data_IF_975205215677
#
_entry.id   IF_975205215677
#
_cell.length_a   1.000
_cell.length_b   1.000
_cell.length_c   1.000
_cell.angle_alpha   90.00
_cell.angle_beta   90.00
_cell.angle_gamma   90.00
#
_symmetry.space_group_name_H-M   'P 1'
#
loop_
_entity.id
_entity.type
_entity.pdbx_description
1 polymer ?
#
# COMPACT_ATOMS: atom_id res chain seq x y z
N UNK A 1 5.29 -9.46 14.76
CA UNK A 1 4.73 -9.65 13.38
C UNK A 1 5.48 -10.44 12.54
N UNK A 2 5.32 -11.22 12.22
CA UNK A 2 5.98 -12.55 10.82
C UNK A 2 6.31 -11.69 9.35
N UNK A 3 7.48 -12.28 8.75
CA UNK A 3 7.55 -11.98 7.30
C UNK A 3 6.03 -12.50 6.75
N UNK A 4 5.40 -13.47 6.69
CA UNK A 4 4.04 -13.72 6.04
C UNK A 4 3.01 -12.40 6.51
N UNK A 5 2.99 -11.87 7.73
CA UNK A 5 2.13 -10.38 7.87
C UNK A 5 2.56 -9.24 7.60
N UNK A 6 4.15 -9.22 7.23
CA UNK A 6 4.18 -8.42 6.43
C UNK A 6 3.71 -8.25 5.08
N UNK A 7 3.83 -9.46 4.33
CA UNK A 7 3.26 -9.67 2.59
C UNK A 7 2.26 -9.35 3.00
N UNK A 8 1.39 -9.74 3.92
CA UNK A 8 -0.05 -9.34 3.96
C UNK A 8 -0.33 -7.95 4.03
N UNK A 9 0.25 -7.29 4.72
CA UNK A 9 0.07 -5.76 4.71
C UNK A 9 0.57 -4.79 3.83
N UNK A 10 1.71 -5.78 2.78
CA UNK A 10 2.11 -4.86 1.42
C UNK A 10 0.92 -4.89 0.22
N UNK A 11 0.21 -6.53 0.43
CA UNK A 11 -0.73 -6.85 -0.24
C UNK A 11 -2.43 -5.87 0.13
N UNK A 12 -2.34 -6.12 0.87
CA UNK A 12 -3.79 -5.22 1.40
C UNK A 12 -3.81 -3.77 1.16
N UNK A 13 -2.50 -3.01 1.57
CA UNK A 13 -2.09 -1.74 1.01
C UNK A 13 -2.10 -1.55 -0.51
N UNK A 14 -1.31 -2.50 -1.48
CA UNK A 14 -1.32 -2.38 -2.68
C UNK A 14 -2.82 -2.71 -3.28
N UNK A 15 -3.70 -3.24 -2.77
CA UNK A 15 -5.19 -3.37 -3.19
C UNK A 15 -5.97 -1.88 -3.15
N UNK A 16 -5.67 -1.59 -1.97
CA UNK A 16 -6.45 -0.36 -1.83
C UNK A 16 -6.26 0.35 -2.59
N UNK A 17 -4.62 1.05 -2.84
CA UNK A 17 -4.06 1.88 -3.79
C UNK A 17 -4.57 1.66 -4.94
N UNK A 18 -4.27 0.34 -5.15
CA UNK A 18 -5.43 0.17 -6.41
C UNK A 18 -6.89 0.44 -7.07
N UNK A 19 -7.41 0.31 -5.66
CA UNK A 19 -8.80 0.94 -5.95
C UNK A 19 -9.39 2.36 -5.97
N UNK A 20 -8.56 3.00 -5.01
CA UNK A 20 -8.31 4.77 -4.83
C UNK A 20 -7.84 5.07 -6.07
N UNK A 21 -6.67 4.29 -7.07
CA UNK A 21 -6.12 5.38 -8.10
C UNK A 21 -7.32 5.07 -9.44
N UNK A 22 -8.43 3.35 -9.59
CA UNK A 22 -9.27 3.44 -9.95
C UNK A 22 -10.40 3.95 -10.08
N UNK A 23 -10.93 4.74 -8.58
CA UNK A 23 -11.75 6.30 -8.53
C UNK A 23 -11.68 7.38 -9.01
N UNK A 24 -10.34 7.46 -9.10
CA UNK A 24 -10.13 9.09 -10.15
C UNK A 24 -9.41 8.57 -11.32
N UNK A 25 -10.16 7.31 -11.96
CA UNK A 25 -9.63 6.97 -13.42
C UNK A 25 -10.99 8.06 -14.23
N UNK A 26 -11.61 8.82 -13.83
CA UNK A 26 -12.67 9.35 -14.53
C UNK A 26 -12.93 11.15 -13.92
N UNK A 27 -12.29 11.50 -12.82
CA UNK A 27 -12.04 12.51 -11.85
C UNK A 27 -10.58 13.56 -11.86
N UNK A 28 -10.12 12.40 -12.38
CA UNK A 28 -8.48 13.30 -12.86
C UNK A 28 -8.66 15.03 -13.51
N UNK A 29 -7.56 15.55 -12.76
CA UNK A 29 -7.42 17.03 -13.47
C UNK A 29 -7.50 17.23 -15.29
N UNK A 30 -6.78 16.37 -15.45
CA UNK A 30 -7.06 15.92 -17.49
C UNK A 30 -7.28 14.31 -17.31
N UNK A 31 -7.75 14.25 -19.02
CA UNK A 31 -7.77 12.66 -19.59
C UNK A 31 -6.13 12.13 -19.37
N UNK A 32 -5.44 12.50 -19.63
CA UNK A 32 -3.62 12.03 -19.49
C UNK A 32 -3.88 11.68 -17.77
N UNK A 33 -3.89 12.34 -17.01
CA UNK A 33 -3.71 12.26 -15.26
C UNK A 33 -5.59 11.17 -15.16
N UNK A 34 -6.53 10.96 -16.24
CA UNK A 34 -7.51 9.89 -16.01
C UNK A 34 -6.63 8.52 -16.12
N UNK A 35 -6.00 8.58 -17.36
CA UNK A 35 -5.58 7.23 -18.05
C UNK A 35 -4.54 6.73 -17.32
N UNK A 36 -3.43 7.80 -16.85
CA UNK A 36 -2.51 7.07 -15.83
C UNK A 36 -2.81 7.02 -14.36
N UNK A 37 -3.88 7.19 -13.73
CA UNK A 37 -5.01 6.92 -12.91
C UNK A 37 -5.38 5.27 -13.08
N UNK A 38 -6.47 4.84 -14.37
CA UNK A 38 -6.92 3.81 -14.59
C UNK A 38 -6.18 2.79 -14.68
N UNK A 39 -4.19 2.83 -15.50
CA UNK A 39 -3.61 2.33 -15.79
C UNK A 39 -2.66 1.57 -14.27
N UNK A 40 -2.44 2.66 -13.57
CA UNK A 40 -1.57 2.29 -11.92
C UNK A 40 -2.88 1.96 -10.89
N UNK A 41 -3.87 1.90 -11.45
CA UNK A 41 -5.27 1.09 -10.41
C UNK A 41 -4.92 -0.22 -11.17
N UNK A 42 -4.92 -0.72 -12.26
CA UNK A 42 -5.14 -1.95 -12.41
C UNK A 42 -3.96 -3.11 -12.50
N UNK A 43 -2.72 -1.98 -12.69
CA UNK A 43 -1.53 -2.75 -12.05
C UNK A 43 -1.16 -3.40 -10.82
N UNK A 44 -1.67 -1.74 -9.45
CA UNK A 44 -1.47 -1.87 -8.30
C UNK A 44 -2.68 -3.71 -8.03
N UNK A 45 -4.02 -3.19 -8.47
CA UNK A 45 -4.74 -4.96 -8.69
C UNK A 45 -4.16 -5.97 -8.41
N UNK A 46 -3.40 -5.60 -9.78
CA UNK A 46 -2.18 -7.50 -10.04
C UNK A 46 -1.25 -7.44 -9.11
N UNK A 47 -0.86 -6.38 -8.40
CA UNK A 47 0.43 -6.44 -7.27
C UNK A 47 -0.33 -7.32 -6.62
N UNK A 48 -1.33 -6.80 -5.73
CA UNK A 48 -1.87 -7.14 -4.92
C UNK A 48 -2.00 -9.11 -4.98
N UNK A 49 -2.76 -9.03 -6.06
CA UNK A 49 -3.41 -10.80 -6.28
C UNK A 49 -1.97 -10.88 -6.28
N UNK A 50 -0.47 -10.78 -6.73
CA UNK A 50 0.79 -11.50 -7.07
C UNK A 50 1.09 -11.87 -5.33
N UNK A 51 1.12 -10.31 -4.79
CA UNK A 51 1.87 -10.79 -3.00
C UNK A 51 0.34 -11.53 -2.42
N UNK A 52 -0.90 -11.50 -2.49
CA UNK A 52 -1.64 -12.82 -2.13
C UNK A 52 -0.96 -14.29 -2.11
N UNK A 53 -0.64 -14.61 -3.74
CA UNK A 53 -0.24 -15.57 -3.82
C UNK A 53 1.32 -16.04 -3.24
N UNK A 54 1.83 -14.76 -3.27
CA UNK A 54 3.00 -15.28 -2.14
C UNK A 54 2.85 -15.94 -0.69
N UNK A 55 1.88 -16.07 -0.04
CA UNK A 55 1.64 -16.25 1.15
C UNK A 55 1.14 -17.59 1.43
N UNK A 56 0.91 -18.71 0.69
CA UNK A 56 0.82 -20.28 1.15
C UNK A 56 2.00 -20.61 1.04
N UNK A 57 2.92 -20.22 0.15
CA UNK A 57 4.32 -20.54 0.05
C UNK A 57 5.35 -20.37 1.23
N UNK A 58 4.78 -19.39 1.97
CA UNK A 58 5.61 -18.49 3.37
C UNK A 58 4.30 -18.95 4.52
N UNK A 59 3.41 -20.21 4.20
CA UNK A 59 2.61 -20.52 5.32
C UNK A 59 1.48 -20.26 5.82
N UNK A 60 1.25 -19.24 5.46
CA UNK A 60 -0.08 -17.91 5.72
C UNK A 60 -1.40 -18.47 4.52
N UNK A 61 -2.49 -18.62 4.86
CA UNK A 61 -3.95 -18.04 3.97
C UNK A 61 -4.39 -16.53 4.00
N UNK A 62 -4.03 -16.07 2.82
CA UNK A 62 -4.99 -14.88 3.16
C UNK A 62 -6.16 -14.76 3.47
N UNK A 63 -6.88 -16.11 3.60
CA UNK A 63 -8.49 -15.83 3.26
C UNK A 63 -9.18 -16.07 4.51
N UNK A 64 -9.38 -15.87 5.71
CA UNK A 64 -9.69 -16.00 6.93
C UNK A 64 -11.01 -15.53 6.61
N UNK A 65 -12.16 -15.96 7.58
CA UNK A 65 -13.31 -15.60 7.65
C UNK A 65 -13.28 -14.49 8.16
N UNK A 66 -12.86 -13.62 8.89
CA UNK A 66 -12.76 -12.38 9.39
C UNK A 66 -12.50 -11.40 8.75
N UNK A 67 -12.01 -11.83 7.41
CA UNK A 67 -11.61 -11.20 6.41
C UNK A 67 -13.14 -10.66 5.47
N UNK A 68 -13.72 -11.72 5.72
CA UNK A 68 -15.38 -11.32 4.85
C UNK A 68 -16.27 -10.51 5.91
N UNK A 69 -16.49 -10.43 7.12
CA UNK A 69 -16.87 -9.70 8.35
C UNK A 69 -16.64 -8.43 8.59
N UNK A 70 -14.97 -8.34 9.19
CA UNK A 70 -14.28 -7.31 9.68
C UNK A 70 -13.62 -6.24 8.86
N UNK A 71 -13.95 -5.38 8.40
CA UNK A 71 -12.98 -4.39 8.03
C UNK A 71 -11.56 -4.03 8.65
N UNK A 72 -11.60 -4.39 9.99
CA UNK A 72 -10.82 -4.39 10.92
C UNK A 72 -9.43 -5.18 10.52
N UNK A 73 -9.90 -6.45 10.09
CA UNK A 73 -8.84 -7.21 9.51
C UNK A 73 -8.05 -6.83 8.17
N UNK A 74 -8.12 -5.91 7.49
CA UNK A 74 -7.52 -5.28 6.87
C UNK A 74 -6.47 -4.76 7.31
N UNK A 75 -5.25 -4.55 6.78
CA UNK A 75 -3.94 -4.14 7.22
C UNK A 75 -3.24 -3.00 6.40
N UNK A 76 -4.06 -2.35 6.32
CA UNK A 76 -4.21 -1.27 5.18
C UNK A 76 -3.64 -0.27 6.07
N UNK A 77 -3.02 1.06 5.22
CA UNK A 77 -2.74 2.25 6.90
C UNK A 77 -3.99 3.18 6.59
N UNK A 78 -4.04 3.92 7.32
CA UNK A 78 -5.26 4.85 7.55
C UNK A 78 -5.33 6.09 6.64
N UNK A 79 -4.52 6.26 5.66
CA UNK A 79 -4.71 7.22 4.79
C UNK A 79 -5.77 6.41 3.24
N UNK A 80 -5.90 4.81 3.76
CA UNK A 80 -7.17 4.68 2.12
C UNK A 80 -8.32 4.33 3.60
N UNK A 81 -8.48 4.72 4.58
CA UNK A 81 -10.16 4.35 5.06
C UNK A 81 -10.94 4.90 4.51
N UNK A 82 -10.56 6.10 3.86
CA UNK A 82 -12.44 6.72 3.32
C UNK A 82 -11.60 6.74 1.87
N UNK A 83 -12.53 7.44 0.72
CA UNK A 83 -12.00 7.74 -0.40
C UNK A 83 -11.30 9.03 -0.17
N UNK A 84 -10.64 9.46 -1.38
CA UNK A 84 -9.63 10.84 -1.57
C UNK A 84 -10.91 11.98 -2.20
N UNK A 85 -10.94 12.60 -1.58
CA UNK A 85 -11.68 13.61 -2.07
C UNK A 85 -11.10 15.10 -2.78
N UNK A 86 -9.66 14.89 -3.21
CA UNK A 86 -8.96 15.91 -3.58
C UNK A 86 -8.02 15.33 -4.21
N UNK A 87 -7.49 16.25 -5.38
CA UNK A 87 -6.05 15.65 -6.08
C UNK A 87 -5.18 15.09 -5.84
N UNK A 88 -4.50 16.46 -4.74
CA UNK A 88 -3.84 16.41 -3.79
C UNK A 88 -3.49 15.10 -2.88
N UNK A 89 -4.24 14.39 -2.60
CA UNK A 89 -4.22 12.93 -2.11
C UNK A 89 -3.94 12.13 -2.70
N UNK A 90 -4.49 12.06 -4.11
CA UNK A 90 -4.27 11.08 -5.26
C UNK A 90 -2.30 11.57 -4.93
N UNK A 91 -2.11 12.06 -5.59
CA UNK A 91 -0.52 12.86 -5.79
C UNK A 91 -0.06 12.19 -4.52
N UNK A 92 0.43 12.61 -3.53
CA UNK A 92 0.59 12.46 -2.04
C UNK A 92 0.71 11.13 -1.73
N UNK A 93 -0.28 10.18 -1.75
CA UNK A 93 -0.57 8.43 -2.01
C UNK A 93 0.62 8.22 -3.39
N UNK A 94 0.69 8.40 -4.57
CA UNK A 94 1.48 7.39 -5.48
C UNK A 94 2.80 8.43 -5.28
N UNK A 95 3.25 9.08 -5.00
CA UNK A 95 4.53 10.29 -4.52
C UNK A 95 5.14 9.36 -3.55
N UNK A 96 4.60 9.11 -2.71
CA UNK A 96 5.32 8.92 -1.21
C UNK A 96 4.79 7.34 -0.66
N UNK A 97 3.21 7.23 -0.91
CA UNK A 97 2.92 5.87 0.09
C UNK A 97 3.35 4.80 -1.25
N UNK A 98 2.86 4.94 -2.31
CA UNK A 98 3.35 4.01 -3.45
C UNK A 98 4.83 3.39 -3.37
N UNK A 99 5.89 5.03 -3.37
CA UNK A 99 7.05 4.45 -3.39
C UNK A 99 7.56 3.79 -2.18
N UNK A 100 6.63 3.95 -0.94
CA UNK A 100 7.09 3.45 0.24
C UNK A 100 7.02 2.04 0.15
N UNK A 101 5.84 1.38 -0.58
CA UNK A 101 5.92 0.05 -1.02
C UNK A 101 6.67 -0.41 -1.46
N UNK A 102 6.81 0.10 -2.60
CA UNK A 102 7.92 -0.22 -3.79
C UNK A 102 9.42 -0.64 -3.05
N UNK A 103 9.69 0.40 -1.93
CA UNK A 103 11.31 0.23 -1.11
C UNK A 103 10.97 -0.81 -0.29
N UNK A 104 9.80 -0.79 0.24
CA UNK A 104 9.60 -2.38 1.30
C UNK A 104 9.72 -3.43 0.14
N UNK A 105 9.02 -3.43 -0.76
CA UNK A 105 8.79 -4.71 -1.97
C UNK A 105 10.64 -4.88 -2.83
N UNK A 106 11.27 -4.04 -2.60
CA UNK A 106 13.04 -3.47 -3.16
C UNK A 106 13.50 -4.72 -1.63
N UNK A 107 13.47 -4.35 -0.79
CA UNK A 107 13.64 -4.80 0.50
C UNK A 107 13.18 -6.47 0.62
N UNK A 108 12.10 -7.00 0.31
CA UNK A 108 11.74 -8.28 0.10
C UNK A 108 12.43 -9.46 -0.91
N UNK A 109 12.74 -8.47 -2.18
CA UNK A 109 13.24 -8.85 -3.34
C UNK A 109 14.91 -9.16 -2.88
N UNK A 110 15.50 -8.12 -2.44
CA UNK A 110 16.78 -8.11 -2.25
C UNK A 110 17.04 -8.96 -0.46
N UNK A 111 16.03 -9.60 -0.15
CA UNK A 111 16.24 -10.56 0.82
C UNK A 111 16.83 -12.18 0.77
N UNK A 112 16.43 -13.52 2.20
CA UNK A 112 16.83 -14.33 1.78
C UNK A 112 16.11 -14.98 1.02
N UNK A 113 14.55 -14.55 0.77
CA UNK A 113 13.10 -15.42 0.55
C UNK A 113 12.97 -15.82 -1.03
N UNK A 114 13.22 -16.49 -1.30
CA UNK A 114 13.24 -17.58 -2.74
C UNK A 114 11.72 -16.96 -3.77
N UNK A 115 10.49 -16.81 -2.85
CA UNK A 115 9.36 -17.28 -3.62
C UNK A 115 8.69 -15.45 -3.54
N UNK A 116 9.39 -14.52 -2.58
CA UNK A 116 9.09 -12.94 -2.73
C UNK A 116 10.29 -13.15 -4.00
N UNK A 117 11.39 -12.99 -4.11
CA UNK A 117 12.78 -12.79 -4.73
C UNK A 117 12.00 -13.12 -6.09
N UNK A 118 11.53 -14.10 -6.45
CA UNK A 118 11.06 -14.35 -7.78
C UNK A 118 9.94 -14.16 -8.44
N UNK A 119 9.00 -13.74 -7.51
CA UNK A 119 7.58 -13.05 -7.77
C UNK A 119 7.47 -11.56 -8.04
N UNK A 120 8.20 -10.99 -6.91
CA UNK A 120 8.14 -9.65 -6.70
C UNK A 120 9.31 -8.80 -7.66
N UNK A 121 10.09 -9.02 -8.66
CA UNK A 121 10.84 -8.68 -9.42
C UNK A 121 9.98 -7.76 -11.00
N UNK A 122 9.42 -8.77 -11.32
CA UNK A 122 8.18 -7.80 -12.03
C UNK A 122 7.90 -6.60 -11.84
N UNK A 123 6.97 -7.21 -10.84
CA UNK A 123 6.54 -5.75 -10.11
C UNK A 123 7.01 -4.23 -9.83
N UNK A 124 8.77 -4.53 -9.61
CA UNK A 124 9.65 -3.49 -9.30
C UNK A 124 9.80 -2.70 -11.17
N UNK A 125 9.44 -3.29 -12.33
CA UNK A 125 9.67 -3.12 -13.24
C UNK A 125 8.44 -1.90 -13.43
N UNK A 126 7.48 -2.25 -12.89
CA UNK A 126 5.92 -2.08 -13.52
C UNK A 126 5.84 -0.37 -12.73
N UNK A 127 6.19 -0.52 -11.32
CA UNK A 127 6.09 0.65 -10.12
C UNK A 127 7.27 1.41 -10.55
N UNK A 128 7.92 1.57 -11.43
CA UNK A 128 9.20 2.78 -12.65
C UNK A 128 8.16 3.25 -12.77
N UNK A 129 6.90 3.32 -13.39
CA UNK A 129 6.01 4.05 -14.24
C UNK A 129 5.44 5.21 -13.36
N UNK A 130 4.66 4.44 -12.04
CA UNK A 130 4.04 5.49 -11.06
C UNK A 130 5.64 6.14 -10.44
N UNK A 131 6.27 5.45 -10.00
CA UNK A 131 7.41 6.71 -9.48
C UNK A 131 7.53 8.16 -10.27
N UNK A 132 7.62 7.56 -11.29
CA UNK A 132 7.80 8.43 -12.71
C UNK A 132 6.96 9.48 -12.59
N UNK A 133 5.45 9.26 -12.63
CA UNK A 133 4.30 9.98 -12.50
C UNK A 133 4.45 10.85 -11.46
N UNK A 134 4.61 9.84 -10.11
CA UNK A 134 4.75 10.93 -8.86
C UNK A 134 5.33 11.80 -8.43
N UNK A 135 6.82 11.51 -9.08
CA UNK A 135 7.76 12.54 -9.00
C UNK A 135 7.88 13.85 -9.79
N UNK A 136 6.99 13.73 -10.97
CA UNK A 136 6.67 14.60 -11.83
C UNK A 136 5.71 15.56 -11.14
N UNK A 137 4.50 15.42 -10.87
CA UNK A 137 3.75 15.76 -9.96
C UNK A 137 4.27 16.56 -8.52
N UNK A 138 4.69 15.91 -7.94
CA UNK A 138 5.68 16.65 -6.84
C UNK A 138 6.86 17.73 -7.44
N UNK A 139 7.34 17.92 -8.39
CA UNK A 139 7.86 18.99 -8.61
C UNK A 139 6.77 19.74 -9.31
N UNK A 140 5.67 19.80 -9.57
CA UNK A 140 4.93 20.73 -10.14
C UNK A 140 4.27 21.36 -8.72
N UNK A 141 4.44 20.96 -7.75
CA UNK A 141 4.31 21.12 -6.32
C UNK A 141 2.25 20.76 -5.85
N UNK A 142 2.34 20.67 -4.76
CA UNK A 142 1.12 19.80 -4.21
C UNK A 142 0.74 20.36 -2.58
N UNK A 143 -0.39 20.49 -2.15
CA UNK A 143 -0.88 20.74 -0.94
C UNK A 143 -0.05 20.22 0.11
N UNK A 144 0.07 20.72 1.30
CA UNK A 144 1.32 20.62 2.37
C UNK A 144 0.75 19.26 3.30
N UNK A 145 -0.64 19.11 3.67
CA UNK A 145 -0.90 18.74 4.48
C UNK A 145 -1.22 16.93 3.66
N UNK A 146 -2.04 16.89 2.64
CA UNK A 146 -2.09 15.43 2.37
C UNK A 146 -0.30 14.94 2.21
N UNK A 147 0.37 15.17 2.09
CA UNK A 147 1.77 15.34 1.56
C UNK A 147 2.73 15.18 2.67
N UNK A 148 2.15 15.70 4.00
CA UNK A 148 2.88 15.46 5.76
C UNK A 148 2.16 14.34 5.89
N UNK A 149 0.88 14.19 6.13
CA UNK A 149 0.56 13.05 6.36
C UNK A 149 1.16 11.84 5.44
N UNK A 150 1.12 11.81 4.22
CA UNK A 150 1.58 10.44 3.60
C UNK A 150 2.95 9.97 3.77
N UNK A 151 3.87 11.28 4.15
CA UNK A 151 5.36 10.57 5.07
C UNK A 151 4.74 10.46 5.93
N UNK A 152 3.95 10.64 7.06
CA UNK A 152 4.13 10.21 8.44
C UNK A 152 3.76 8.53 8.00
N UNK A 153 2.57 8.24 7.40
CA UNK A 153 1.93 6.78 7.49
C UNK A 153 2.87 6.18 6.45
N UNK A 154 4.34 6.52 5.88
CA UNK A 154 4.92 5.84 5.15
C UNK A 154 6.20 5.94 6.13
N UNK A 155 6.39 5.61 7.48
CA UNK A 155 7.14 5.58 7.95
C UNK A 155 6.84 4.80 9.17
N UNK A 156 5.37 4.93 9.52
CA UNK A 156 4.26 3.99 10.68
C UNK A 156 4.16 2.66 9.71
N UNK A 157 4.49 2.88 8.58
CA UNK A 157 4.36 1.74 7.48
C UNK A 157 6.15 0.87 7.85
N UNK A 158 6.90 1.47 7.61
CA UNK A 158 8.08 1.20 8.20
C UNK A 158 8.80 0.85 9.59
N UNK A 159 8.16 0.83 9.87
CA UNK A 159 7.99 0.26 11.72
C UNK A 159 8.99 1.18 12.21
N UNK A 160 9.05 0.84 13.96
CA UNK A 160 9.91 1.29 14.94
C UNK A 160 11.37 1.06 14.68
N UNK A 161 12.51 1.72 14.52
CA UNK A 161 14.07 1.55 14.14
C UNK A 161 14.48 0.05 14.78
N UNK A 162 14.46 0.15 15.76
CA UNK A 162 14.64 -1.14 16.72
C UNK A 162 13.52 -2.53 16.28
N UNK A 163 12.18 -2.25 15.42
CA UNK A 163 10.92 -3.28 15.43
C UNK A 163 11.45 -4.70 14.76
N UNK A 164 10.23 -5.21 14.59
CA UNK A 164 9.87 -6.27 14.19
C UNK A 164 10.38 -6.08 12.48
N UNK A 165 10.61 -5.53 11.06
CA UNK A 165 11.07 -5.28 10.28
C UNK A 165 12.67 -5.06 10.06
N UNK A 166 13.57 -4.48 11.32
CA UNK A 166 14.97 -4.76 11.39
C UNK A 166 15.15 -5.78 12.18
N UNK A 167 14.23 -6.91 12.95
CA UNK A 167 14.74 -7.75 13.18
C UNK A 167 14.49 -9.32 11.60
N UNK A 168 13.77 -8.91 10.54
CA UNK A 168 13.16 -9.58 9.70
C UNK A 168 14.98 -9.27 8.75
N UNK A 169 15.04 -8.31 8.86
CA UNK A 169 16.45 -7.65 8.30
C UNK A 169 17.73 -8.36 9.14
N UNK A 170 17.61 -8.23 10.38
CA UNK A 170 19.08 -8.73 10.77
C UNK A 170 19.18 -10.63 10.21
N UNK A 171 17.78 -11.40 10.20
CA UNK A 171 17.36 -12.56 9.82
C UNK A 171 17.72 -12.67 8.55
N UNK A 172 18.34 -12.28 7.61
CA UNK A 172 18.55 -12.12 6.38
C UNK A 172 17.44 -11.86 5.17
N UNK A 173 16.05 -12.10 6.05
CA UNK A 173 14.81 -11.99 5.42
C UNK A 173 14.51 -10.50 3.82
N UNK A 174 14.98 -9.43 4.79
CA UNK A 174 14.56 -8.46 3.74
C UNK A 174 16.00 -8.07 3.68
N UNK A 175 16.72 -7.43 2.65
CA UNK A 175 17.85 -6.77 3.04
C UNK A 175 18.06 -4.94 3.25
N UNK A 176 16.78 -4.40 3.86
CA UNK A 176 16.88 -3.28 4.25
C UNK A 176 15.98 -3.03 5.59
N UNK A 177 16.13 -2.24 6.79
CA UNK A 177 15.15 -2.27 7.37
C UNK A 177 15.26 -0.79 7.77
N UNK A 178 14.05 -0.80 8.95
CA UNK A 178 13.39 0.64 8.57
C UNK A 178 14.22 2.13 8.46
N UNK A 179 15.35 2.35 8.56
CA UNK A 179 16.37 3.37 8.83
C UNK A 179 16.63 3.60 7.04
N UNK A 180 16.80 2.35 6.63
CA UNK A 180 18.05 2.14 5.07
C UNK A 180 16.75 2.35 4.20
N UNK A 181 15.31 2.02 4.63
CA UNK A 181 14.33 1.95 3.79
C UNK A 181 13.87 3.16 3.79
N UNK A 182 13.70 4.28 4.63
CA UNK A 182 13.35 5.67 5.26
C UNK A 182 14.80 6.02 4.19
N UNK A 183 15.56 6.23 4.59
CA UNK A 183 16.89 6.90 3.16
C UNK A 183 16.66 6.72 2.06
N UNK A 184 16.34 4.98 1.60
CA UNK A 184 16.24 4.81 0.11
C UNK A 184 15.26 5.43 -0.54
N UNK A 185 13.69 5.77 0.15
CA UNK A 185 12.24 6.50 0.23
C UNK A 185 12.94 8.16 -0.27
N UNK A 186 13.58 8.39 0.61
CA UNK A 186 14.33 10.35 0.51
C UNK A 186 15.44 10.45 -0.80
N UNK A 187 16.29 9.18 -0.93
CA UNK A 187 16.85 9.22 -2.42
C UNK A 187 16.24 9.16 -3.47
N UNK A 188 14.87 7.96 -3.12
CA UNK A 188 14.65 8.05 -4.45
C UNK A 188 13.65 9.65 -4.89
N UNK A 189 12.97 9.98 -4.09
CA UNK A 189 11.73 11.14 -4.07
C UNK A 189 13.17 12.62 -4.24
N UNK A 190 14.53 12.45 -4.10
CA UNK A 190 15.38 13.49 -4.41
C UNK A 190 14.12 14.63 -3.03
N UNK A 191 14.21 14.09 -1.69
CA UNK A 191 13.52 14.54 -1.08
C UNK A 191 13.69 14.45 0.48
N UNK A 192 13.51 15.13 1.63
CA UNK A 192 13.65 14.34 2.77
C UNK A 192 12.41 14.21 3.74
N UNK A 193 12.16 13.35 4.36
CA UNK A 193 10.79 13.11 5.12
C UNK A 193 10.85 14.35 6.32
N UNK A 194 9.89 14.94 6.50
CA UNK A 194 9.34 15.95 7.09
C UNK A 194 10.02 15.24 8.78
N UNK A 195 10.53 15.88 9.62
CA UNK A 195 10.35 15.79 11.35
C UNK A 195 9.06 14.93 12.11
N UNK A 196 8.83 13.60 11.91
CA UNK A 196 7.52 12.99 12.41
C UNK A 196 7.77 12.18 14.01
N UNK A 197 7.18 12.91 14.98
CA UNK A 197 6.93 12.32 16.20
C UNK A 197 6.07 10.95 16.19
N UNK A 198 6.37 10.04 15.95
CA UNK A 198 5.56 8.77 16.25
C UNK A 198 5.70 8.37 17.99
N UNK A 199 4.42 8.27 18.25
CA UNK A 199 3.97 7.41 19.38
C UNK A 199 4.52 5.99 19.16
N UNK A 200 5.60 5.08 19.30
CA UNK A 200 5.57 4.08 19.02
C UNK A 200 5.02 2.72 19.93
N UNK A 201 4.55 3.76 21.41
CA UNK A 201 4.08 2.65 22.25
C UNK A 201 2.41 2.36 21.53
N UNK A 202 1.47 3.61 20.99
CA UNK A 202 0.14 3.08 20.22
C UNK A 202 0.07 2.96 18.79
N UNK A 203 1.30 2.15 18.13
CA UNK A 203 1.39 2.04 17.16
C UNK A 203 1.29 0.16 16.91
N UNK A 204 -0.04 -0.06 15.93
CA UNK A 204 -0.27 -1.50 15.60
C UNK A 204 0.63 -1.95 14.81
N UNK A 205 1.34 -2.74 15.32
CA UNK A 205 2.50 -3.50 14.29
C UNK A 205 2.00 -4.49 13.56
N UNK A 206 0.43 -5.63 13.58
CA UNK A 206 -0.19 -6.16 12.46
C UNK A 206 -0.83 -4.84 11.59
N UNK A 207 -1.20 -4.03 11.59
CA UNK A 207 -1.81 -2.85 10.40
C UNK A 207 -0.48 -1.43 10.20
N UNK A 208 0.32 -1.64 10.88
CA UNK A 208 1.41 -0.72 10.72
C UNK A 208 0.98 0.79 10.56
N UNK A 209 0.46 1.15 11.81
CA UNK A 209 -0.10 2.20 11.76
C UNK A 209 -0.55 2.77 13.11
N UNK A 210 -0.49 3.77 13.59
CA UNK A 210 -0.49 4.28 15.08
C UNK A 210 -2.10 4.74 14.57
N UNK A 211 -2.74 5.14 13.65
CA UNK A 211 -4.17 5.73 13.86
C UNK A 211 -5.25 4.62 13.70
N UNK A 212 -6.42 4.57 14.57
CA UNK A 212 -7.41 3.91 14.19
C UNK A 212 -8.38 3.98 13.70
N UNK A 213 -9.70 2.99 13.37
CA UNK A 213 -10.44 2.74 12.60
C UNK A 213 -10.11 1.53 11.41
N UNK A 214 -10.62 1.80 10.34
CA UNK A 214 -10.71 0.77 9.72
C UNK A 214 -11.27 1.51 8.21
N UNK A 215 -11.37 0.46 7.04
CA UNK A 215 -11.74 0.98 5.51
C UNK A 215 -13.30 1.21 5.87
N UNK A 216 -14.10 2.23 5.19
CA UNK A 216 -15.94 2.29 5.31
C UNK A 216 -16.28 1.28 4.97
N UNK A 217 -17.55 1.62 4.83
CA UNK A 217 -18.51 0.56 4.46
C UNK A 217 -18.40 0.52 3.48
N UNK A 218 -18.84 1.27 2.40
CA UNK A 218 -19.06 1.35 1.17
C UNK A 218 -17.39 0.28 0.79
N UNK A 219 -16.54 0.88 0.91
CA UNK A 219 -14.98 0.48 0.15
C UNK A 219 -15.07 -0.83 0.71
N UNK A 220 -15.71 -1.29 1.81
CA UNK A 220 -15.72 -2.88 1.90
C UNK A 220 -16.49 -3.91 1.61
N UNK A 221 -17.32 -3.28 1.36
CA UNK A 221 -18.59 -4.11 0.25
C UNK A 221 -18.14 -4.11 -1.47
N UNK A 222 -16.91 -2.88 -1.57
CA UNK A 222 -17.10 -3.43 -3.39
C UNK A 222 -15.86 -4.59 -2.93
N UNK A 223 -14.93 -4.45 -1.83
CA UNK A 223 -14.00 -5.83 -2.14
C UNK A 223 -14.35 -7.01 -1.94
N UNK A 224 -15.64 -7.27 -1.44
CA UNK A 224 -16.17 -8.53 -0.88
C UNK A 224 -17.52 -8.84 -2.30
N UNK A 225 -17.59 -8.11 -2.81
CA UNK A 225 -18.49 -7.96 -4.39
C UNK A 225 -19.68 -7.27 -4.33
N UNK A 226 -20.00 -7.08 -2.54
CA UNK A 226 -21.42 -6.70 -2.81
C UNK A 226 -21.82 -5.93 -3.13
N UNK A 227 -21.15 -4.59 -3.61
CA UNK A 227 -21.51 -3.72 -4.73
C UNK A 227 -21.77 -4.06 -5.97
N UNK A 228 -21.78 -4.69 -6.62
CA UNK A 228 -21.68 -5.40 -7.52
C UNK A 228 -23.11 -6.80 -7.66
N UNK A 229 -23.45 -7.41 -6.46
CA UNK A 229 -24.63 -7.89 -6.50
C UNK A 229 -25.72 -7.35 -6.40
N UNK A 230 -25.59 -5.92 -6.09
CA UNK A 230 -27.02 -5.06 -6.30
C UNK A 230 -27.61 -5.02 -7.87
N UNK A 231 -26.44 -5.15 -8.97
CA UNK A 231 -26.52 -4.84 -10.37
C UNK A 231 -26.70 -6.71 -10.77
N UNK A 232 -26.91 -7.70 -10.04
CA UNK A 232 -26.54 -9.17 -10.52
C UNK A 232 -28.59 -9.43 -10.49
N UNK A 233 -28.52 -10.16 -11.61
CA UNK A 233 -30.17 -10.59 -11.51
C UNK A 233 -30.70 -11.33 -10.40
N UNK A 234 -31.66 -10.91 -9.83
CA UNK A 234 -32.20 -11.81 -8.96
C UNK A 234 -32.29 -12.98 -9.51
N UNK A 235 -31.92 -14.41 -8.85
CA UNK A 235 -32.25 -15.90 -9.23
C UNK A 235 -33.64 -15.79 -9.03
N UNK A 236 -33.96 -16.13 -10.61
CA UNK A 236 -35.69 -16.59 -10.63
C UNK A 236 -36.11 -17.48 -9.48
N UNK A 237 -36.36 -17.48 -8.80
CA UNK A 237 -37.00 -18.57 -7.82
C UNK A 237 -37.78 -19.72 -8.59
N UNK A 238 -37.05 -20.49 -8.95
CA UNK A 238 -37.90 -21.99 -10.04
C UNK A 238 -38.54 -22.77 -9.26
#
# INVERSE_FOLDING_TARGET
>A
MSLPDLVLSIADNKQMLGLRYAEWATRAPSLEADIAAAAMGLDDLGHSRVLYGCLEPLGADPRGPERESDAGSLRNLAYFDQPWSEWSQFVAANAILDTAFTVMIEACVGGSVEVLQHRLRKMLMEERYHFLHGRSWLRSGIDKEPLERAWREAIEFFGPPDGETETLRRDGKLSMGPAQQRTRLEEQLEARAPRVDIDWRAWDPIRRRTARGAIDEHTFGMLRGLEEKKYAPTAAKG
#
